data_IF_722465069130
#
_entry.id   IF_722465069130
#
_cell.length_a   1.000
_cell.length_b   1.000
_cell.length_c   1.000
_cell.angle_alpha   90.00
_cell.angle_beta   90.00
_cell.angle_gamma   90.00
#
_symmetry.space_group_name_H-M   'P 1'
#
loop_
_entity.id
_entity.type
_entity.pdbx_description
1 polymer ?
#
# COMPACT_ATOMS: atom_id res chain seq x y z
N UNK A 1 -12.73 39.23 -77.29
CA UNK A 1 -12.81 38.99 -76.81
C UNK A 1 -13.51 38.89 -75.61
N UNK A 2 -13.26 39.07 -74.81
CA UNK A 2 -13.34 38.72 -73.96
C UNK A 2 -12.73 38.56 -72.78
N UNK A 3 -13.07 38.41 -71.42
CA UNK A 3 -12.96 38.32 -70.74
C UNK A 3 -12.86 37.95 -69.93
N UNK A 4 -12.89 37.20 -68.77
CA UNK A 4 -13.17 37.55 -68.11
C UNK A 4 -12.80 37.41 -67.36
N UNK A 5 -13.42 37.05 -66.16
CA UNK A 5 -12.56 37.37 -64.92
C UNK A 5 -13.00 36.77 -64.04
N UNK A 6 -12.67 36.26 -63.36
CA UNK A 6 -12.78 35.56 -62.45
C UNK A 6 -11.95 36.10 -61.31
N UNK A 7 -13.51 36.35 -60.54
CA UNK A 7 -12.77 36.82 -59.30
C UNK A 7 -12.49 35.85 -58.47
N UNK A 8 -11.82 35.47 -58.29
CA UNK A 8 -12.29 34.20 -57.01
C UNK A 8 -12.23 34.70 -55.91
N UNK A 9 -13.37 34.79 -55.63
CA UNK A 9 -13.32 35.12 -53.96
C UNK A 9 -12.31 33.94 -52.68
N UNK A 10 -11.50 34.75 -52.32
CA UNK A 10 -11.02 34.14 -51.28
C UNK A 10 -11.86 33.90 -50.18
N UNK A 11 -12.01 32.89 -49.48
CA UNK A 11 -12.85 32.65 -48.44
C UNK A 11 -11.67 32.52 -47.63
N UNK A 12 -11.56 33.24 -46.73
CA UNK A 12 -10.77 33.28 -45.67
C UNK A 12 -11.43 32.43 -44.94
N UNK A 13 -11.63 31.50 -44.26
CA UNK A 13 -12.26 30.59 -43.27
C UNK A 13 -11.45 30.44 -42.40
N UNK A 14 -11.36 31.41 -42.16
CA UNK A 14 -10.40 31.70 -40.56
C UNK A 14 -11.12 30.31 -39.65
N UNK A 15 -10.43 29.42 -39.80
CA UNK A 15 -11.03 28.53 -38.48
C UNK A 15 -10.76 28.91 -37.23
N UNK A 16 -11.33 28.87 -36.68
CA UNK A 16 -11.06 29.09 -35.18
C UNK A 16 -11.04 28.12 -34.48
N UNK A 17 -10.22 27.69 -34.53
CA UNK A 17 -9.76 26.91 -33.88
C UNK A 17 -10.05 27.14 -32.65
N UNK A 18 -10.43 26.98 -32.16
CA UNK A 18 -10.93 27.25 -30.62
C UNK A 18 -10.30 26.17 -30.18
N UNK A 19 -9.71 25.43 -29.82
CA UNK A 19 -9.20 24.73 -28.98
C UNK A 19 -9.19 24.58 -27.95
N UNK A 20 -9.75 24.72 -27.74
CA UNK A 20 -9.78 24.65 -26.63
C UNK A 20 -9.40 23.51 -25.69
N UNK A 21 -8.90 23.61 -25.62
CA UNK A 21 -8.29 22.34 -25.34
C UNK A 21 -8.81 21.86 -24.19
N UNK A 22 -8.73 22.50 -23.33
CA UNK A 22 -9.07 21.94 -22.51
C UNK A 22 -8.56 21.14 -21.67
N UNK A 23 -8.74 20.22 -22.17
CA UNK A 23 -8.70 19.13 -21.26
C UNK A 23 -8.17 19.20 -20.64
N UNK A 24 -8.40 19.24 -19.92
CA UNK A 24 -7.65 19.34 -19.25
C UNK A 24 -8.25 18.72 -18.45
N UNK A 25 -8.17 18.65 -17.25
CA UNK A 25 -8.69 18.36 -16.04
C UNK A 25 -8.66 17.73 -16.11
N UNK A 26 -8.63 16.78 -16.85
CA UNK A 26 -8.75 14.75 -16.17
C UNK A 26 -7.76 14.67 -15.95
N UNK A 27 -8.11 13.62 -15.01
CA UNK A 27 -6.63 13.06 -14.46
C UNK A 27 -6.01 13.53 -13.66
N UNK A 28 -6.37 14.62 -13.02
CA UNK A 28 -5.76 15.33 -12.04
C UNK A 28 -5.58 14.41 -11.09
N UNK A 29 -4.84 14.32 -10.31
CA UNK A 29 -4.78 13.86 -9.01
C UNK A 29 -5.43 14.84 -8.22
N UNK A 30 -5.54 14.75 -7.28
CA UNK A 30 -6.29 15.83 -6.31
C UNK A 30 -5.24 16.05 -5.56
N UNK A 31 -5.25 17.43 -5.57
CA UNK A 31 -4.28 17.76 -4.45
C UNK A 31 -4.44 17.28 -3.00
N UNK A 32 -5.30 16.70 -2.20
CA UNK A 32 -5.77 16.25 -1.25
C UNK A 32 -5.57 14.31 -1.11
N UNK A 33 -4.89 14.41 -2.69
CA UNK A 33 -5.08 12.80 -2.25
C UNK A 33 -3.52 12.16 -1.57
N UNK A 34 -3.86 11.64 -1.00
CA UNK A 34 -2.24 10.55 0.05
C UNK A 34 -1.39 10.08 -1.03
N UNK A 35 -0.35 10.24 -0.72
CA UNK A 35 0.70 9.49 -0.97
C UNK A 35 0.77 8.48 -0.69
N UNK A 36 0.56 7.18 -1.21
CA UNK A 36 0.12 5.86 -1.16
C UNK A 36 1.89 5.41 -0.79
N UNK A 37 2.46 4.23 0.13
CA UNK A 37 4.05 3.70 0.32
C UNK A 37 3.43 2.32 0.23
N UNK A 38 4.04 1.76 -0.15
CA UNK A 38 4.34 0.32 -0.53
C UNK A 38 4.94 -0.14 1.08
N UNK A 39 3.94 -1.17 1.48
CA UNK A 39 4.30 -1.83 2.84
C UNK A 39 4.61 -3.43 2.49
N UNK A 40 5.50 -3.68 3.33
CA UNK A 40 5.54 -5.43 2.93
C UNK A 40 6.02 -5.92 4.54
N UNK A 41 5.04 -7.04 4.64
CA UNK A 41 5.37 -7.44 6.06
C UNK A 41 5.99 -8.91 5.85
N UNK A 42 7.59 -9.40 5.98
CA UNK A 42 7.72 -11.30 6.24
C UNK A 42 8.08 -11.50 7.25
N UNK A 43 7.60 -12.40 7.75
CA UNK A 43 8.15 -13.39 9.15
C UNK A 43 8.69 -14.86 8.18
N UNK A 44 9.78 -14.86 9.39
CA UNK A 44 10.27 -16.12 9.62
C UNK A 44 10.61 -17.00 10.52
N UNK A 45 11.24 -18.29 10.61
CA UNK A 45 11.29 -18.73 11.39
C UNK A 45 12.32 -19.76 11.36
N UNK A 46 13.30 -19.94 12.59
CA UNK A 46 13.98 -20.90 12.61
C UNK A 46 13.64 -22.56 12.78
N UNK A 47 13.09 -22.27 13.39
CA UNK A 47 12.28 -24.05 13.68
C UNK A 47 10.88 -23.69 13.09
N UNK A 48 9.96 -25.41 12.75
CA UNK A 48 8.87 -25.02 11.80
C UNK A 48 7.59 -24.84 12.91
N UNK A 49 6.52 -23.73 12.43
CA UNK A 49 5.86 -23.77 13.29
C UNK A 49 4.35 -23.35 12.78
N UNK A 50 3.14 -23.43 13.25
CA UNK A 50 2.15 -23.45 12.72
C UNK A 50 1.74 -21.77 13.46
N UNK A 51 1.90 -21.17 13.15
CA UNK A 51 2.07 -19.57 13.47
C UNK A 51 0.53 -18.86 13.36
N UNK A 52 0.98 -17.77 14.58
CA UNK A 52 -0.88 -17.05 14.58
C UNK A 52 -0.16 -15.78 14.19
N UNK A 53 -1.18 -14.97 13.38
CA UNK A 53 -0.50 -14.01 12.58
C UNK A 53 -1.44 -12.50 12.56
N UNK A 54 -1.48 -11.62 13.32
CA UNK A 54 -2.09 -10.48 13.49
C UNK A 54 -1.49 -9.08 12.86
N UNK A 55 -1.83 -8.66 11.75
CA UNK A 55 -1.66 -7.38 10.76
C UNK A 55 -2.31 -6.88 10.32
N UNK A 56 -1.64 -5.52 10.16
CA UNK A 56 -2.83 -4.22 9.81
C UNK A 56 -3.11 -4.71 7.80
N UNK A 57 -3.79 -4.40 7.43
CA UNK A 57 -4.34 -4.98 6.24
C UNK A 57 -5.11 -3.64 5.56
N UNK A 58 -5.59 -2.98 6.32
CA UNK A 58 -6.36 -1.14 5.46
C UNK A 58 -6.14 -0.42 6.37
N UNK A 59 -5.75 0.85 6.45
CA UNK A 59 -5.73 2.11 7.17
C UNK A 59 -6.73 2.50 7.70
N UNK A 60 -7.02 2.41 9.08
CA UNK A 60 -8.29 3.22 9.60
C UNK A 60 -8.36 4.65 9.36
N UNK A 61 -9.51 5.50 9.28
CA UNK A 61 -9.43 7.29 9.15
C UNK A 61 -8.76 7.68 10.26
N UNK A 62 -9.26 7.43 10.93
CA UNK A 62 -8.75 8.11 12.33
C UNK A 62 -8.47 6.94 13.80
N UNK A 63 -7.82 6.69 14.67
CA UNK A 63 -7.63 6.24 15.68
C UNK A 63 -8.81 5.49 16.37
N UNK A 64 -9.91 6.40 16.54
CA UNK A 64 -10.93 6.23 16.91
C UNK A 64 -12.11 4.81 16.14
N UNK A 65 -11.50 5.04 14.83
CA UNK A 65 -11.99 3.86 14.69
C UNK A 65 -11.86 2.77 14.84
N UNK A 66 -10.19 2.78 14.57
CA UNK A 66 -8.88 1.09 14.83
C UNK A 66 -9.89 0.89 16.35
N UNK A 67 -9.60 1.80 17.67
CA UNK A 67 -10.07 1.33 19.08
C UNK A 67 -11.10 0.61 18.88
N UNK A 68 -12.35 1.11 18.13
CA UNK A 68 -13.86 0.79 18.56
C UNK A 68 -13.78 -0.98 17.76
N UNK A 69 -13.13 -1.15 17.05
CA UNK A 69 -13.16 -2.53 16.16
C UNK A 69 -11.72 -2.80 15.57
N UNK A 70 -10.66 -2.91 16.58
CA UNK A 70 -9.26 -3.35 16.09
C UNK A 70 -9.27 -4.59 15.16
N UNK A 71 -10.41 -5.41 15.18
CA UNK A 71 -9.94 -6.71 14.69
C UNK A 71 -10.94 -6.40 12.86
N UNK A 72 -11.46 -5.57 12.55
CA UNK A 72 -12.00 -5.18 10.98
C UNK A 72 -10.66 -4.46 10.48
N UNK A 73 -9.11 -4.00 11.21
CA UNK A 73 -8.08 -3.63 10.83
C UNK A 73 -7.14 -4.81 10.47
N UNK A 74 -7.20 -5.56 11.56
CA UNK A 74 -6.11 -6.72 11.82
C UNK A 74 -6.87 -7.67 11.68
N UNK A 75 -6.61 -8.33 10.71
CA UNK A 75 -7.05 -9.89 10.64
C UNK A 75 -6.08 -10.81 11.20
N UNK A 76 -6.31 -11.70 11.34
CA UNK A 76 -5.95 -12.86 12.07
C UNK A 76 -5.73 -13.94 11.22
N UNK A 77 -4.17 -14.51 10.86
CA UNK A 77 -4.49 -15.65 10.04
C UNK A 77 -3.61 -16.60 10.46
N UNK A 78 -3.50 -18.00 9.76
CA UNK A 78 -2.73 -18.99 10.87
C UNK A 78 -1.57 -19.25 9.83
N UNK A 79 -0.61 -19.55 9.57
CA UNK A 79 0.15 -20.26 8.32
C UNK A 79 1.41 -21.03 9.46
N UNK A 80 1.41 -21.91 8.15
CA UNK A 80 3.20 -22.94 8.10
C UNK A 80 4.55 -21.84 8.16
N UNK A 81 5.28 -21.87 9.09
CA UNK A 81 6.24 -21.13 8.48
C UNK A 81 7.57 -21.73 9.46
N UNK A 82 8.54 -21.99 7.79
CA UNK A 82 9.52 -23.12 8.21
C UNK A 82 10.93 -22.42 8.12
N UNK A 83 11.85 -22.84 7.92
CA UNK A 83 13.05 -22.68 7.29
C UNK A 83 12.64 -22.19 5.95
N UNK A 84 13.25 -21.59 4.85
CA UNK A 84 13.02 -21.57 3.36
C UNK A 84 11.44 -21.33 3.50
N UNK A 85 10.61 -21.17 4.36
CA UNK A 85 9.24 -21.04 4.27
C UNK A 85 8.51 -19.45 4.86
N UNK A 86 8.87 -18.32 4.14
CA UNK A 86 8.68 -17.71 4.55
C UNK A 86 6.94 -17.07 4.65
N UNK A 87 6.53 -16.03 6.21
CA UNK A 87 4.51 -15.45 5.35
C UNK A 87 4.93 -14.25 4.95
N UNK A 88 4.63 -13.30 3.93
CA UNK A 88 4.93 -12.32 3.77
C UNK A 88 3.51 -11.90 3.11
N UNK A 89 3.23 -10.29 3.59
CA UNK A 89 2.18 -10.12 3.17
C UNK A 89 2.52 -7.81 2.99
N UNK A 90 1.80 -7.63 1.34
CA UNK A 90 2.11 -6.76 0.89
C UNK A 90 0.72 -5.60 0.78
N UNK A 91 0.71 -4.50 1.29
CA UNK A 91 -0.47 -3.11 0.83
C UNK A 91 0.35 -1.66 0.65
N UNK A 92 -0.56 -1.18 0.78
CA UNK A 92 -0.34 0.01 0.66
C UNK A 92 -0.83 1.08 1.52
N UNK A 93 -0.21 1.79 2.11
CA UNK A 93 -0.87 2.34 3.13
C UNK A 93 -0.53 3.92 3.05
N UNK A 94 -1.01 5.03 3.22
CA UNK A 94 -0.69 6.60 3.63
C UNK A 94 0.43 6.93 4.49
N UNK A 95 0.02 6.57 5.58
CA UNK A 95 0.86 6.70 7.02
C UNK A 95 1.30 5.41 7.81
N UNK A 96 2.14 4.22 7.02
CA UNK A 96 2.63 3.65 7.39
C UNK A 96 3.68 3.72 8.80
N UNK A 97 3.78 5.14 9.07
CA UNK A 97 4.63 5.68 10.56
C UNK A 97 3.24 4.90 11.96
N UNK A 98 2.01 5.40 11.36
CA UNK A 98 0.79 4.98 12.68
C UNK A 98 0.42 3.58 12.18
N UNK A 99 0.34 3.01 11.32
CA UNK A 99 -0.41 2.15 11.02
C UNK A 99 -0.18 0.73 10.38
N UNK A 100 1.28 0.51 9.91
CA UNK A 100 2.10 -0.36 9.42
C UNK A 100 2.22 -1.64 10.97
N UNK A 101 1.95 -2.53 10.95
CA UNK A 101 2.18 -3.18 11.84
C UNK A 101 1.58 -4.62 11.30
N UNK A 102 2.90 -5.96 12.07
CA UNK A 102 2.54 -7.14 12.14
C UNK A 102 2.74 -7.49 13.62
N UNK A 103 2.22 -8.72 14.01
CA UNK A 103 2.54 -9.51 14.87
C UNK A 103 2.46 -11.15 14.74
N UNK A 104 3.29 -11.28 15.42
CA UNK A 104 3.25 -13.28 15.04
C UNK A 104 3.56 -14.15 16.33
N UNK A 105 2.99 -14.51 16.70
CA UNK A 105 3.11 -15.68 17.98
C UNK A 105 2.65 -16.83 17.64
N UNK A 106 2.88 -17.87 18.41
CA UNK A 106 2.61 -19.58 18.51
C UNK A 106 1.31 -20.03 18.92
N UNK A 107 0.74 -18.74 19.24
CA UNK A 107 -0.81 -19.19 19.84
C UNK A 107 -0.74 -19.88 20.32
N UNK A 108 -1.03 -20.96 20.44
CA UNK A 108 -1.47 -22.46 21.46
C UNK A 108 -0.66 -23.68 21.22
N UNK A 109 -0.19 -23.47 19.91
CA UNK A 109 1.29 -24.22 19.71
C UNK A 109 2.42 -24.26 20.29
N UNK A 110 3.05 -25.63 20.61
CA UNK A 110 4.13 -25.50 21.72
C UNK A 110 5.49 -25.34 20.45
N UNK A 111 6.39 -25.04 21.73
CA UNK A 111 8.09 -24.83 20.37
C UNK A 111 8.48 -23.65 20.77
N UNK A 112 9.57 -23.55 20.38
CA UNK A 112 10.21 -21.88 20.51
C UNK A 112 10.76 -22.16 18.95
N UNK A 113 10.05 -21.38 17.81
CA UNK A 113 10.54 -21.20 16.74
C UNK A 113 11.37 -20.14 16.31
N UNK A 114 11.28 -19.25 16.91
CA UNK A 114 12.78 -18.15 16.83
C UNK A 114 12.34 -17.57 15.55
N UNK A 115 11.17 -16.54 15.95
CA UNK A 115 11.04 -15.92 14.99
C UNK A 115 11.68 -14.35 14.12
N UNK A 116 11.68 -14.13 13.02
CA UNK A 116 11.92 -13.09 12.58
C UNK A 116 10.74 -12.77 11.64
N UNK A 117 10.88 -10.78 12.50
CA UNK A 117 9.99 -10.57 11.31
C UNK A 117 10.58 -8.57 10.66
N UNK A 118 10.87 -8.57 9.65
CA UNK A 118 11.20 -7.36 8.51
C UNK A 118 9.71 -6.59 8.13
N UNK A 119 9.85 -5.38 8.47
CA UNK A 119 8.97 -4.56 7.99
C UNK A 119 9.30 -3.51 6.50
N UNK A 120 9.03 -3.53 5.69
CA UNK A 120 9.80 -2.40 4.80
C UNK A 120 8.53 -1.51 4.20
N UNK A 121 8.98 -0.20 4.07
CA UNK A 121 8.55 0.97 3.45
C UNK A 121 9.00 1.28 2.42
N UNK A 122 8.42 1.17 0.98
CA UNK A 122 8.71 1.90 0.21
C UNK A 122 10.61 0.37 -0.54
N UNK A 123 10.22 -0.52 -0.32
CA UNK A 123 11.37 -1.38 -0.69
C UNK A 123 12.70 -0.96 0.73
N UNK A 124 12.00 -0.57 1.42
CA UNK A 124 13.43 -0.51 2.30
C UNK A 124 12.84 -0.73 3.72
N UNK A 125 13.55 -1.74 4.45
CA UNK A 125 13.35 -2.54 5.82
C UNK A 125 13.79 -1.42 7.22
N UNK A 126 12.75 -0.84 7.53
CA UNK A 126 12.27 0.13 8.68
C UNK A 126 12.42 -0.41 9.84
N UNK A 127 11.78 -1.35 9.81
CA UNK A 127 11.70 -2.38 11.38
C UNK A 127 12.49 -3.52 11.03
N UNK A 128 13.26 -4.27 12.16
CA UNK A 128 13.76 -5.21 11.51
C UNK A 128 14.06 -6.14 13.45
N UNK A 129 13.03 -6.95 13.87
CA UNK A 129 13.53 -8.11 15.30
C UNK A 129 12.83 -9.13 15.19
N UNK A 130 13.53 -9.77 16.32
CA UNK A 130 13.49 -11.18 16.50
C UNK A 130 12.58 -11.85 17.71
N UNK A 131 12.12 -12.63 18.08
CA UNK A 131 11.30 -13.00 19.37
C UNK A 131 11.51 -14.38 19.41
N UNK A 132 12.28 -15.24 20.33
CA UNK A 132 11.77 -16.67 20.41
C UNK A 132 10.55 -17.29 20.17
N UNK A 133 9.53 -16.41 20.88
CA UNK A 133 8.10 -17.25 20.61
C UNK A 133 7.22 -16.47 19.74
N UNK A 134 7.45 -14.63 20.12
CA UNK A 134 6.61 -14.10 19.06
C UNK A 134 7.14 -12.50 19.56
N UNK A 135 6.84 -11.88 18.05
CA UNK A 135 7.67 -10.89 17.86
C UNK A 135 6.70 -9.88 17.51
N UNK A 136 6.66 -8.73 17.41
CA UNK A 136 5.73 -7.24 16.59
C UNK A 136 6.84 -6.42 15.97
N UNK A 137 6.65 -6.42 14.88
CA UNK A 137 7.28 -5.15 13.90
C UNK A 137 6.47 -4.30 13.63
N UNK A 138 6.16 -2.55 14.15
CA UNK A 138 6.04 -2.09 13.68
C UNK A 138 6.75 -0.46 13.81
N UNK A 139 6.08 0.59 13.14
CA UNK A 139 7.30 1.79 13.38
C UNK A 139 6.99 2.66 14.96
N UNK A 140 5.11 2.51 14.51
CA UNK A 140 4.80 3.06 15.81
C UNK A 140 4.61 2.16 17.59
N UNK A 141 5.03 2.79 18.17
CA UNK A 141 4.69 2.02 19.81
C UNK A 141 3.31 1.77 19.62
N UNK A 142 3.24 0.74 19.90
CA UNK A 142 2.06 -0.09 20.39
C UNK A 142 1.78 0.11 22.13
#
# INVERSE_FOLDING_TARGET
MHRLVGAGSAILVAALVGGAGSSVGTGRAHADDPIMHHVKYTITAKNPIYANIYYIDQEPTIFADYSHDPYRFTPNVQADIAPGKPWSYELNLARPEYWAMVVVNTGTEPGTPEFHCDLSVDGAVVVSKDGPRGVLCSIRNW
#
